data_IF_301197198061
#
_entry.id   IF_301197198061
#
_cell.length_a   1.000
_cell.length_b   1.000
_cell.length_c   1.000
_cell.angle_alpha   90.00
_cell.angle_beta   90.00
_cell.angle_gamma   90.00
#
_symmetry.space_group_name_H-M   'P 1'
#
loop_
_entity.id
_entity.type
_entity.pdbx_description
1 polymer ?
#
# COMPACT_ATOMS: atom_id res chain seq x y z
N UNK A 1 6.16 11.45 -27.70
CA UNK A 1 5.03 10.36 -27.72
C UNK A 1 5.68 9.03 -28.25
N UNK A 2 7.09 8.97 -28.83
CA UNK A 2 7.31 7.61 -29.29
C UNK A 2 8.11 6.47 -28.10
N UNK A 3 8.08 6.94 -26.65
CA UNK A 3 8.62 6.06 -25.56
C UNK A 3 7.82 4.71 -25.00
N UNK A 4 6.65 5.06 -25.24
CA UNK A 4 5.34 3.94 -24.47
C UNK A 4 4.93 2.45 -25.35
N UNK A 5 5.36 2.00 -26.44
CA UNK A 5 5.79 1.11 -26.87
C UNK A 5 6.86 0.03 -27.09
N UNK A 6 7.73 0.35 -26.57
CA UNK A 6 8.72 -0.89 -26.52
C UNK A 6 8.73 -1.82 -25.11
N UNK A 7 7.44 -1.31 -23.91
CA UNK A 7 7.73 -1.83 -23.02
C UNK A 7 6.90 -2.89 -22.95
N UNK A 8 6.36 -3.41 -24.15
CA UNK A 8 5.28 -4.13 -24.25
C UNK A 8 5.74 -5.81 -24.36
N UNK A 9 7.34 -6.31 -24.78
CA UNK A 9 7.41 -6.89 -25.06
C UNK A 9 8.73 -7.84 -24.36
N UNK A 10 8.61 -7.64 -22.98
CA UNK A 10 9.70 -7.85 -21.63
C UNK A 10 8.58 -8.95 -21.26
N UNK A 11 9.03 -10.26 -21.89
CA UNK A 11 8.79 -11.06 -20.77
C UNK A 11 8.57 -11.18 -18.92
N UNK A 12 7.10 -10.98 -18.44
CA UNK A 12 6.81 -10.93 -17.15
C UNK A 12 7.29 -12.37 -16.70
N UNK A 13 8.26 -12.26 -16.01
CA UNK A 13 9.10 -13.62 -15.42
C UNK A 13 9.31 -13.41 -13.87
N UNK A 14 9.64 -12.39 -13.58
CA UNK A 14 10.18 -12.14 -12.00
C UNK A 14 8.33 -12.14 -10.53
N UNK A 15 8.34 -12.57 -10.25
CA UNK A 15 7.22 -12.53 -8.83
C UNK A 15 7.09 -11.69 -8.46
N UNK A 16 6.09 -10.85 -8.13
CA UNK A 16 5.92 -9.21 -7.75
C UNK A 16 6.43 -9.03 -6.49
N UNK A 17 7.15 -7.98 -6.08
CA UNK A 17 7.61 -7.79 -4.92
C UNK A 17 6.49 -6.90 -3.93
N UNK A 18 7.05 -7.32 -2.36
CA UNK A 18 6.12 -6.53 -1.43
C UNK A 18 5.73 -5.72 -1.44
N UNK A 19 6.34 -4.77 -2.07
CA UNK A 19 6.65 -3.04 -2.69
C UNK A 19 5.34 -3.00 -3.81
N UNK A 20 5.71 -3.54 -4.42
CA UNK A 20 4.51 -3.77 -5.70
C UNK A 20 2.99 -4.22 -5.23
N UNK A 21 3.14 -5.37 -4.58
CA UNK A 21 1.82 -5.57 -3.93
C UNK A 21 1.28 -4.28 -3.00
N UNK A 22 1.46 -4.31 -2.26
CA UNK A 22 1.49 -2.79 -1.52
C UNK A 22 0.86 -2.05 -2.28
N UNK A 23 1.86 -1.25 -3.06
CA UNK A 23 0.95 -0.29 -3.85
C UNK A 23 -0.49 -0.54 -4.80
N UNK A 24 0.10 -1.51 -5.21
CA UNK A 24 -1.76 -1.88 -5.79
C UNK A 24 -2.14 -2.14 -4.45
N UNK A 25 -2.38 -2.71 -3.58
CA UNK A 25 -3.39 -2.13 -2.53
C UNK A 25 -3.79 -0.46 -2.34
N UNK A 26 -2.51 -0.01 -2.40
CA UNK A 26 -2.99 1.27 -2.03
C UNK A 26 -3.69 2.07 -3.44
N UNK A 27 -4.04 1.48 -4.34
CA UNK A 27 -4.70 2.03 -5.56
C UNK A 27 -5.94 1.19 -5.74
N UNK A 28 -6.73 0.45 -4.72
CA UNK A 28 -7.34 -0.50 -4.66
C UNK A 28 -7.34 -1.38 -5.74
N UNK A 29 -6.21 -2.07 -5.61
CA UNK A 29 -6.62 -3.04 -6.80
C UNK A 29 -6.18 -4.34 -6.22
N UNK A 30 -7.00 -4.75 -5.39
CA UNK A 30 -6.92 -6.33 -4.51
C UNK A 30 -7.78 -7.86 -5.41
N UNK A 31 -7.26 -8.87 -4.86
CA UNK A 31 -7.74 -9.93 -5.35
C UNK A 31 -8.89 -10.21 -4.67
N UNK A 32 -10.28 -9.72 -5.16
CA UNK A 32 -11.29 -10.01 -4.76
C UNK A 32 -12.66 -10.74 -5.77
N UNK A 33 -13.13 -12.14 -4.76
CA UNK A 33 -13.87 -12.72 -5.85
C UNK A 33 -15.66 -12.47 -5.54
N UNK A 34 -15.75 -12.60 -6.39
CA UNK A 34 -17.49 -12.21 -6.74
C UNK A 34 -18.05 -13.18 -5.93
N UNK A 35 -17.74 -14.32 -6.32
CA UNK A 35 -18.74 -15.39 -6.06
C UNK A 35 -18.43 -16.28 -3.96
N UNK A 36 -17.25 -15.21 -3.80
CA UNK A 36 -17.47 -15.53 -2.08
C UNK A 36 -17.98 -14.52 -1.39
N UNK A 37 -18.12 -13.30 -2.02
CA UNK A 37 -19.45 -12.56 -1.66
C UNK A 37 -20.69 -12.85 -1.71
N UNK A 38 -20.83 -13.61 -2.43
CA UNK A 38 -22.33 -14.44 -3.35
C UNK A 38 -22.65 -15.44 -2.11
N UNK A 39 -21.29 -15.93 -1.89
CA UNK A 39 -21.25 -16.95 -1.07
C UNK A 39 -22.00 -16.68 0.19
N UNK A 40 -21.35 -15.73 0.96
CA UNK A 40 -21.73 -15.29 2.57
C UNK A 40 -23.06 -14.01 2.18
N UNK A 41 -23.23 -13.96 1.29
CA UNK A 41 -25.05 -13.25 1.41
C UNK A 41 -25.58 -14.47 1.44
N UNK A 42 -25.47 -15.87 0.74
CA UNK A 42 -26.62 -16.78 0.66
C UNK A 42 -26.63 -17.39 2.08
N UNK A 43 -25.42 -17.56 2.76
CA UNK A 43 -25.00 -18.05 3.78
C UNK A 43 -25.84 -17.21 4.82
N UNK A 44 -25.69 -15.75 4.91
CA UNK A 44 -26.74 -14.81 5.94
C UNK A 44 -27.77 -15.06 5.35
N UNK A 45 -28.60 -15.29 4.38
CA UNK A 45 -29.63 -15.83 4.20
C UNK A 45 -30.27 -16.84 4.64
N UNK A 46 -29.28 -18.22 4.45
CA UNK A 46 -30.44 -18.96 5.20
C UNK A 46 -30.26 -19.14 6.27
N UNK A 47 -29.29 -18.66 7.24
CA UNK A 47 -29.17 -18.68 8.78
C UNK A 47 -30.23 -17.22 9.35
N UNK A 48 -30.73 -16.26 8.17
CA UNK A 48 -31.87 -15.48 8.56
C UNK A 48 -32.83 -15.99 8.50
N UNK A 49 -33.13 -16.85 7.53
CA UNK A 49 -34.51 -17.70 7.28
C UNK A 49 -34.78 -18.85 8.35
N UNK A 50 -33.54 -19.54 8.70
CA UNK A 50 -33.26 -20.33 9.74
C UNK A 50 -34.46 -19.64 11.31
N UNK A 51 -33.38 -18.53 11.56
CA UNK A 51 -33.85 -18.04 12.61
C UNK A 51 -34.68 -17.35 12.55
N UNK A 52 -35.48 -16.46 11.68
CA UNK A 52 -36.41 -15.03 11.72
C UNK A 52 -37.82 -15.54 10.57
N UNK A 53 -36.97 -16.91 9.48
CA UNK A 53 -38.04 -16.92 8.73
C UNK A 53 -39.79 -17.12 9.04
N UNK A 54 -39.51 -18.45 9.92
CA UNK A 54 -41.14 -19.30 10.62
C UNK A 54 -41.93 -17.60 11.26
N UNK A 55 -40.77 -16.49 11.96
CA UNK A 55 -41.94 -15.60 12.55
C UNK A 55 -42.25 -14.20 11.85
N UNK A 56 -41.45 -14.01 10.21
CA UNK A 56 -41.65 -13.25 9.18
C UNK A 56 -42.82 -13.50 8.54
N UNK A 57 -42.80 -15.02 8.23
CA UNK A 57 -43.79 -15.47 7.25
C UNK A 57 -45.11 -15.50 8.07
N UNK A 58 -45.10 -15.70 9.32
CA UNK A 58 -46.05 -16.18 10.64
C UNK A 58 -47.08 -14.34 10.21
N UNK A 59 -46.06 -13.48 10.94
CA UNK A 59 -46.80 -12.64 10.43
C UNK A 59 -46.96 -11.74 9.51
N UNK A 60 -46.83 -11.60 8.03
CA UNK A 60 -46.92 -11.09 7.40
C UNK A 60 -48.11 -11.81 6.33
N UNK A 61 -48.26 -13.23 7.03
CA UNK A 61 -49.36 -13.92 6.35
C UNK A 61 -50.73 -13.89 7.42
N UNK A 62 -50.55 -13.53 8.55
CA UNK A 62 -51.70 -12.78 9.31
C UNK A 62 -51.93 -11.53 9.04
N UNK A 63 -51.25 -10.88 8.82
CA UNK A 63 -51.64 -9.38 8.36
C UNK A 63 -51.76 -9.43 6.80
N UNK A 64 -51.82 -10.45 5.65
CA UNK A 64 -52.56 -10.33 4.37
C UNK A 64 -53.58 -11.09 4.15
N UNK A 65 -53.59 -11.82 5.71
CA UNK A 65 -55.01 -12.72 5.99
C UNK A 65 -56.51 -11.65 6.55
N UNK A 66 -55.89 -11.12 7.33
CA UNK A 66 -56.50 -9.64 8.03
C UNK A 66 -57.20 -8.77 6.76
N UNK A 67 -56.09 -8.00 5.65
CA UNK A 67 -56.65 -7.62 4.70
C UNK A 67 -57.72 -7.56 4.05
N UNK A 68 -57.29 -9.43 3.42
CA UNK A 68 -58.29 -10.14 2.63
C UNK A 68 -59.94 -10.24 3.44
N UNK A 69 -59.63 -10.78 4.92
CA UNK A 69 -60.87 -10.70 5.53
C UNK A 69 -61.71 -9.83 5.90
N UNK A 70 -61.32 -8.50 5.66
CA UNK A 70 -62.33 -7.21 6.01
C UNK A 70 -61.91 -6.00 5.53
N UNK A 71 -61.94 -6.23 4.20
CA UNK A 71 -61.12 -5.22 3.66
C UNK A 71 -62.22 -3.83 3.32
N UNK A 72 -63.33 -3.59 4.00
CA UNK A 72 -64.24 -2.48 4.16
C UNK A 72 -63.94 -2.12 5.53
N UNK A 73 -63.08 -2.50 6.29
CA UNK A 73 -62.55 -2.03 7.65
C UNK A 73 -61.15 -1.17 7.54
N UNK A 74 -60.34 -1.80 6.50
CA UNK A 74 -59.45 -1.21 5.81
C UNK A 74 -59.24 0.06 5.18
N UNK A 75 -60.38 0.33 4.12
CA UNK A 75 -61.02 1.22 3.17
C UNK A 75 -61.21 2.56 4.26
N UNK A 76 -62.08 2.22 5.52
CA UNK A 76 -62.74 3.21 6.40
C UNK A 76 -61.23 3.70 7.53
N UNK A 77 -60.27 2.72 7.64
CA UNK A 77 -59.52 2.71 8.91
C UNK A 77 -58.60 3.82 7.85
N UNK A 78 -58.13 3.62 6.65
CA UNK A 78 -56.87 4.35 5.78
C UNK A 78 -57.81 5.97 5.33
N UNK A 79 -59.25 6.04 5.40
CA UNK A 79 -59.64 7.28 4.93
C UNK A 79 -60.05 7.96 6.18
N UNK A 80 -60.14 7.12 7.85
CA UNK A 80 -61.03 7.73 8.68
C UNK A 80 -59.64 8.30 9.81
N UNK A 81 -58.35 7.50 9.34
CA UNK A 81 -57.00 7.83 10.16
C UNK A 81 -56.62 9.16 10.43
N UNK A 82 -57.20 10.25 9.03
CA UNK A 82 -57.00 11.27 9.66
C UNK A 82 -57.97 11.90 10.35
N UNK A 83 -59.11 11.60 10.92
CA UNK A 83 -59.58 12.27 11.90
C UNK A 83 -60.10 11.68 13.20
N UNK A 84 -59.44 10.61 13.79
CA UNK A 84 -59.08 9.86 14.96
C UNK A 84 -57.79 9.94 15.70
N UNK A 85 -57.22 10.74 16.71
CA UNK A 85 -55.88 10.29 17.04
C UNK A 85 -55.75 8.63 17.82
N UNK A 86 -56.79 8.40 18.04
CA UNK A 86 -56.56 6.37 18.38
C UNK A 86 -56.75 5.84 17.48
N UNK A 87 -57.09 6.27 15.84
CA UNK A 87 -56.50 5.59 14.90
C UNK A 87 -55.38 5.27 14.20
N UNK A 88 -54.41 6.04 14.62
CA UNK A 88 -52.81 6.13 14.11
C UNK A 88 -52.47 5.28 14.02
N UNK A 89 -52.67 4.07 15.18
CA UNK A 89 -51.75 2.90 15.01
C UNK A 89 -51.80 2.17 13.92
N UNK A 90 -53.17 1.89 13.20
CA UNK A 90 -52.78 0.98 12.18
C UNK A 90 -52.58 1.11 10.92
N UNK A 91 -52.41 2.19 10.48
CA UNK A 91 -52.18 2.95 8.78
C UNK A 91 -49.95 2.65 9.05
N UNK A 92 -49.83 3.11 10.21
CA UNK A 92 -48.80 2.30 10.19
C UNK A 92 -48.14 1.47 10.73
N UNK A 93 -49.12 0.52 11.36
CA UNK A 93 -48.43 -0.72 11.37
C UNK A 93 -48.60 -1.74 10.52
N UNK A 94 -49.53 -1.50 9.32
CA UNK A 94 -49.62 -1.91 7.89
C UNK A 94 -48.48 -1.37 7.05
N UNK A 95 -47.94 -0.27 7.46
CA UNK A 95 -46.26 -0.46 6.84
C UNK A 95 -45.39 -0.59 7.04
N UNK A 96 -45.42 0.17 8.86
CA UNK A 96 -44.35 -0.78 9.55
C UNK A 96 -43.65 -1.84 9.70
N UNK A 97 -45.08 -2.16 10.37
CA UNK A 97 -44.90 -4.12 10.37
C UNK A 97 -44.24 -5.07 9.75
N UNK A 98 -44.48 -4.76 8.14
CA UNK A 98 -43.36 -5.81 7.10
C UNK A 98 -42.08 -5.31 6.97
N UNK A 99 -41.65 -4.16 6.96
CA UNK A 99 -40.58 -3.45 6.92
C UNK A 99 -39.62 -3.89 8.45
N UNK A 100 -39.93 -4.09 9.70
CA UNK A 100 -39.27 -4.53 10.61
C UNK A 100 -38.97 -5.68 10.67
N UNK A 101 -40.18 -6.68 10.21
CA UNK A 101 -40.03 -8.54 10.20
C UNK A 101 -38.75 -8.62 9.28
N UNK A 102 -38.87 -7.67 8.31
CA UNK A 102 -37.89 -8.47 7.11
C UNK A 102 -36.15 -7.25 7.54
N UNK A 103 -35.81 -6.33 8.44
CA UNK A 103 -34.93 -5.67 9.06
C UNK A 103 -34.26 -6.27 8.90
N UNK A 104 -34.35 -7.34 10.36
CA UNK A 104 -32.87 -8.58 10.87
C UNK A 104 -32.37 -9.20 9.44
N UNK A 105 -33.61 -9.50 9.25
CA UNK A 105 -32.44 -10.61 7.56
C UNK A 105 -31.99 -9.47 7.02
N UNK A 106 -31.50 -8.56 6.26
CA UNK A 106 -31.61 -7.39 6.02
C UNK A 106 -29.80 -7.34 6.23
N UNK A 107 -29.83 -7.21 7.66
CA UNK A 107 -28.84 -6.77 9.08
C UNK A 107 -27.91 -8.07 8.76
N UNK A 108 -28.40 -9.50 8.56
CA UNK A 108 -27.45 -10.42 8.39
C UNK A 108 -27.13 -10.58 6.67
N UNK A 109 -28.11 -10.00 6.05
CA UNK A 109 -26.90 -9.71 4.68
C UNK A 109 -26.09 -9.05 4.38
N UNK A 110 -26.35 -8.08 4.81
CA UNK A 110 -24.89 -6.91 4.89
C UNK A 110 -23.96 -6.90 5.93
N UNK A 111 -24.31 -7.83 7.01
CA UNK A 111 -23.00 -8.30 7.78
C UNK A 111 -22.06 -9.49 6.91
N UNK A 112 -22.97 -10.68 6.38
CA UNK A 112 -22.81 -11.82 5.00
C UNK A 112 -21.62 -11.37 4.80
N UNK A 113 -21.83 -10.04 3.52
CA UNK A 113 -20.92 -9.39 2.58
C UNK A 113 -19.92 -8.58 3.09
N UNK A 114 -20.26 -7.93 4.47
CA UNK A 114 -19.22 -7.22 5.38
C UNK A 114 -17.85 -8.22 5.47
N UNK A 115 -18.71 -9.22 6.12
CA UNK A 115 -17.53 -10.28 6.94
C UNK A 115 -16.37 -10.86 5.76
N UNK A 116 -17.16 -11.40 4.39
CA UNK A 116 -16.85 -11.13 3.23
C UNK A 116 -15.34 -10.84 2.53
N UNK A 117 -16.18 -9.10 2.54
CA UNK A 117 -14.93 -8.27 2.30
C UNK A 117 -13.79 -8.41 3.09
N UNK A 118 -14.16 -8.32 4.52
CA UNK A 118 -12.91 -8.25 5.57
C UNK A 118 -12.27 -9.85 5.65
N UNK A 119 -12.42 -10.89 5.26
CA UNK A 119 -12.38 -11.91 5.23
C UNK A 119 -10.93 -12.22 4.17
N UNK A 120 -11.45 -11.17 2.81
CA UNK A 120 -10.95 -11.44 1.53
C UNK A 120 -9.55 -10.17 1.69
N UNK A 121 -9.48 -9.49 3.02
CA UNK A 121 -8.69 -8.25 2.74
C UNK A 121 -9.24 -7.21 2.09
N UNK A 122 -10.36 -7.11 1.20
CA UNK A 122 -10.38 -6.53 0.25
C UNK A 122 -10.91 -5.06 0.14
N UNK A 123 -11.40 -4.32 2.08
CA UNK A 123 -11.61 -3.25 2.21
C UNK A 123 -10.07 -2.48 2.05
N UNK A 124 -10.19 -1.61 0.58
CA UNK A 124 -9.01 -0.37 0.76
C UNK A 124 -10.06 0.96 0.21
N UNK A 125 -9.27 1.85 0.91
CA UNK A 125 -9.55 3.15 0.19
C UNK A 125 -8.62 3.70 -0.30
N UNK A 126 -9.33 4.07 -1.43
CA UNK A 126 -8.91 4.35 -2.70
C UNK A 126 -9.16 5.01 -3.84
N UNK A 127 -9.08 6.94 -3.43
CA UNK A 127 -9.70 7.67 -4.03
C UNK A 127 -9.58 7.90 -5.44
N UNK A 128 -8.27 7.44 -5.68
CA UNK A 128 -8.12 7.24 -7.47
C UNK A 128 -8.40 6.71 -8.27
N UNK A 129 -9.46 5.68 -7.70
CA UNK A 129 -10.74 4.94 -8.50
C UNK A 129 -11.33 5.99 -9.04
N UNK A 130 -12.05 7.09 -8.18
CA UNK A 130 -13.05 8.16 -8.02
C UNK A 130 -12.86 8.99 -9.35
N UNK A 131 -11.84 9.19 -9.99
CA UNK A 131 -11.63 10.03 -10.99
C UNK A 131 -12.18 9.32 -12.25
N UNK A 132 -12.74 9.98 -12.87
CA UNK A 132 -13.22 9.35 -14.00
C UNK A 132 -12.46 9.35 -15.31
N UNK A 133 -11.96 8.41 -15.91
CA UNK A 133 -11.11 7.73 -16.99
C UNK A 133 -12.40 7.39 -18.05
N UNK A 134 -11.96 8.68 -19.36
CA UNK A 134 -12.48 8.55 -20.60
C UNK A 134 -12.09 7.55 -21.57
N UNK A 135 -11.30 6.75 -20.57
CA UNK A 135 -10.19 5.47 -21.62
C UNK A 135 -11.48 4.51 -21.46
N UNK A 136 -12.02 4.38 -20.02
CA UNK A 136 -13.35 3.19 -19.99
C UNK A 136 -14.29 3.22 -21.16
N UNK A 137 -14.67 4.66 -21.70
CA UNK A 137 -15.68 4.98 -22.57
C UNK A 137 -15.92 4.61 -23.85
N UNK A 138 -14.59 4.01 -24.06
CA UNK A 138 -13.95 3.80 -25.45
C UNK A 138 -14.83 2.68 -26.17
N UNK A 139 -15.98 2.91 -26.85
CA UNK A 139 -16.43 1.54 -27.24
C UNK A 139 -15.40 0.35 -28.17
N UNK A 140 -14.60 0.99 -28.86
CA UNK A 140 -13.98 -0.03 -29.15
C UNK A 140 -13.14 -1.12 -28.60
N UNK A 141 -12.14 -0.21 -27.42
CA UNK A 141 -11.80 -1.18 -26.24
C UNK A 141 -12.14 -2.06 -25.79
N UNK A 142 -13.62 -1.53 -25.48
CA UNK A 142 -14.53 -2.33 -24.70
C UNK A 142 -15.17 -3.47 -25.49
N UNK A 143 -15.35 -3.69 -26.57
CA UNK A 143 -15.71 -4.39 -27.80
C UNK A 143 -14.74 -4.99 -27.77
N UNK A 144 -13.31 -4.96 -28.40
CA UNK A 144 -11.80 -5.75 -27.92
C UNK A 144 -11.69 -6.82 -26.96
N UNK A 145 -12.14 -5.88 -25.67
CA UNK A 145 -11.66 -6.96 -24.81
C UNK A 145 -13.20 -8.06 -24.39
N UNK A 146 -14.40 -7.54 -24.73
CA UNK A 146 -14.99 -8.71 -24.88
C UNK A 146 -15.52 -9.28 -25.61
N UNK A 147 -14.88 -9.52 -27.18
CA UNK A 147 -14.62 -10.56 -27.77
C UNK A 147 -13.66 -11.14 -28.07
N UNK A 148 -12.75 -10.48 -27.71
CA UNK A 148 -11.38 -11.14 -27.68
C UNK A 148 -11.25 -12.49 -26.99
N UNK A 149 -9.89 -13.24 -27.41
CA UNK A 149 -9.73 -14.31 -26.44
C UNK A 149 -10.30 -14.78 -24.86
N UNK A 150 -9.44 -13.37 -24.59
CA UNK A 150 -9.77 -13.27 -22.45
C UNK A 150 -11.66 -12.80 -22.42
N UNK A 151 -12.11 -12.34 -23.19
CA UNK A 151 -13.58 -12.48 -23.06
C UNK A 151 -14.97 -13.96 -23.98
N UNK A 152 -13.91 -14.27 -24.24
CA UNK A 152 -14.62 -15.70 -24.69
C UNK A 152 -14.24 -16.73 -23.51
N UNK A 153 -12.96 -16.58 -22.79
CA UNK A 153 -12.54 -17.45 -21.66
C UNK A 153 -13.63 -16.95 -20.42
N UNK A 154 -13.57 -15.82 -20.39
CA UNK A 154 -14.75 -15.54 -19.34
C UNK A 154 -16.27 -15.70 -19.58
N UNK A 155 -16.92 -15.96 -20.92
CA UNK A 155 -17.75 -16.25 -21.51
C UNK A 155 -18.32 -17.66 -21.00
N UNK A 156 -17.22 -18.67 -21.16
CA UNK A 156 -17.47 -19.94 -21.06
C UNK A 156 -17.43 -20.32 -19.84
N UNK A 157 -16.60 -19.76 -18.73
CA UNK A 157 -16.45 -19.91 -17.30
C UNK A 157 -17.88 -19.25 -16.88
N UNK A 158 -18.81 -18.29 -17.41
CA UNK A 158 -19.92 -17.96 -17.18
C UNK A 158 -20.97 -18.68 -17.48
N UNK A 159 -20.45 -19.50 -18.71
CA UNK A 159 -21.58 -20.37 -18.98
C UNK A 159 -21.79 -21.69 -18.87
N UNK A 160 -20.69 -22.01 -17.94
CA UNK A 160 -20.74 -23.28 -17.13
C UNK A 160 -21.17 -23.13 -15.82
N UNK A 161 -21.10 -22.04 -15.19
CA UNK A 161 -21.48 -21.52 -14.02
C UNK A 161 -22.61 -21.75 -14.20
N UNK A 162 -23.78 -21.05 -15.00
CA UNK A 162 -25.15 -20.82 -15.20
C UNK A 162 -25.46 -22.26 -15.55
N UNK A 163 -25.28 -23.61 -16.26
CA UNK A 163 -25.19 -24.87 -16.62
C UNK A 163 -25.44 -25.14 -15.30
N UNK A 164 -24.24 -24.97 -14.02
CA UNK A 164 -24.16 -25.88 -12.88
C UNK A 164 -25.34 -25.81 -12.05
N UNK A 165 -25.54 -24.15 -11.80
CA UNK A 165 -26.68 -23.36 -10.75
C UNK A 165 -28.27 -24.08 -12.00
N UNK A 166 -28.63 -24.28 -13.47
CA UNK A 166 -29.27 -24.59 -13.68
C UNK A 166 -29.51 -26.35 -13.44
N UNK A 167 -28.67 -27.03 -13.45
CA UNK A 167 -28.85 -28.24 -13.02
C UNK A 167 -29.09 -28.51 -11.57
N UNK A 168 -28.65 -28.02 -10.74
CA UNK A 168 -28.70 -27.73 -8.97
C UNK A 168 -30.02 -27.15 -9.09
N UNK A 169 -30.71 -26.17 -9.22
CA UNK A 169 -32.28 -25.71 -9.89
C UNK A 169 -32.98 -26.69 -9.58
N UNK A 170 -32.82 -27.49 -11.15
CA UNK A 170 -33.52 -28.71 -11.53
C UNK A 170 -33.87 -29.62 -10.71
N UNK A 171 -32.91 -30.24 -9.94
CA UNK A 171 -32.50 -31.10 -8.60
C UNK A 171 -33.72 -30.86 -7.75
N UNK A 172 -33.63 -29.42 -7.51
CA UNK A 172 -34.71 -29.19 -6.70
C UNK A 172 -35.91 -28.96 -7.10
N UNK A 173 -36.28 -28.50 -8.16
CA UNK A 173 -37.38 -28.72 -8.56
C UNK A 173 -38.34 -30.04 -9.01
N UNK A 174 -37.42 -31.26 -9.21
CA UNK A 174 -37.66 -31.97 -9.33
C UNK A 174 -38.71 -33.28 -8.07
N UNK A 175 -37.28 -32.93 -7.26
CA UNK A 175 -37.87 -33.15 -5.46
C UNK A 175 -39.10 -32.64 -5.62
N UNK A 176 -39.30 -31.05 -5.20
CA UNK A 176 -40.30 -30.72 -5.38
C UNK A 176 -41.66 -30.97 -5.46
N UNK A 177 -41.13 -31.53 -7.10
CA UNK A 177 -42.11 -31.98 -8.20
C UNK A 177 -43.02 -33.09 -7.46
N UNK A 178 -41.99 -33.79 -6.71
CA UNK A 178 -42.20 -35.46 -6.12
C UNK A 178 -43.23 -35.70 -4.67
N UNK A 179 -43.22 -34.15 -4.37
CA UNK A 179 -43.48 -34.13 -2.23
C UNK A 179 -44.96 -33.47 -2.59
N UNK A 180 -45.38 -32.68 -3.81
CA UNK A 180 -46.41 -32.02 -3.69
C UNK A 180 -47.48 -32.60 -4.28
N UNK A 181 -47.26 -33.71 -5.18
CA UNK A 181 -48.90 -34.27 -4.87
C UNK A 181 -49.44 -34.94 -3.83
N UNK A 182 -48.65 -35.68 -2.94
CA UNK A 182 -48.53 -36.09 -1.30
C UNK A 182 -49.12 -35.00 -0.43
N UNK A 183 -48.82 -34.08 -0.90
CA UNK A 183 -49.51 -33.27 0.26
C UNK A 183 -51.09 -32.39 -0.13
N UNK A 184 -51.93 -33.17 -1.38
CA UNK A 184 -53.35 -32.72 -1.54
C UNK A 184 -54.57 -32.08 -0.89
N UNK A 185 -53.50 -32.13 0.81
CA UNK A 185 -55.11 -31.61 1.47
C UNK A 185 -54.06 -30.71 2.55
N UNK A 186 -53.03 -29.55 2.54
CA UNK A 186 -52.72 -28.66 2.94
C UNK A 186 -53.83 -27.97 3.32
N UNK A 187 -53.75 -28.32 5.13
CA UNK A 187 -54.84 -27.50 5.90
C UNK A 187 -54.02 -25.59 5.82
N UNK A 188 -55.05 -24.36 5.50
CA UNK A 188 -54.63 -23.28 5.87
C UNK A 188 -53.57 -23.36 6.83
N UNK A 189 -53.64 -23.86 7.95
CA UNK A 189 -52.57 -23.24 8.85
C UNK A 189 -51.21 -23.80 8.83
N UNK A 190 -50.81 -24.82 7.47
CA UNK A 190 -49.73 -25.90 7.32
C UNK A 190 -49.00 -24.70 5.79
N UNK A 191 -49.85 -23.90 5.51
CA UNK A 191 -48.82 -23.31 4.61
C UNK A 191 -47.84 -22.61 4.86
N UNK A 192 -48.15 -21.72 5.85
CA UNK A 192 -47.04 -20.82 6.16
C UNK A 192 -45.52 -21.95 6.52
N UNK A 193 -45.69 -22.74 7.41
CA UNK A 193 -44.70 -23.72 8.05
C UNK A 193 -43.79 -24.28 6.51
N UNK A 194 -44.95 -24.82 5.32
CA UNK A 194 -44.33 -24.94 3.85
C UNK A 194 -43.95 -24.53 3.22
N UNK A 195 -44.14 -23.33 3.20
CA UNK A 195 -43.34 -22.10 2.50
C UNK A 195 -41.96 -21.93 2.82
N UNK A 196 -41.78 -21.94 4.53
CA UNK A 196 -40.72 -21.87 5.24
C UNK A 196 -39.57 -22.42 5.23
N UNK A 197 -40.41 -24.00 4.91
CA UNK A 197 -39.33 -25.32 4.58
C UNK A 197 -38.92 -25.16 2.99
N UNK A 198 -40.15 -24.72 1.90
CA UNK A 198 -39.52 -25.02 0.82
C UNK A 198 -38.43 -23.84 0.63
N UNK A 199 -38.24 -22.87 1.10
CA UNK A 199 -37.57 -21.49 1.34
C UNK A 199 -36.06 -22.02 1.83
N UNK A 200 -36.32 -22.23 2.58
CA UNK A 200 -35.13 -23.01 3.66
C UNK A 200 -34.47 -24.04 2.28
N UNK A 201 -34.80 -25.23 1.99
CA UNK A 201 -34.54 -25.99 1.14
C UNK A 201 -34.02 -25.32 -0.58
N UNK A 202 -34.83 -24.14 -0.64
CA UNK A 202 -33.97 -23.23 -1.60
C UNK A 202 -32.91 -22.82 -1.62
N UNK A 203 -32.58 -21.99 -0.90
CA UNK A 203 -31.70 -21.76 -0.01
C UNK A 203 -30.38 -22.28 0.15
N UNK A 204 -31.16 -23.32 0.85
CA UNK A 204 -29.44 -24.37 0.86
C UNK A 204 -28.90 -24.82 -0.60
N UNK A 205 -29.89 -25.33 -1.02
CA UNK A 205 -29.30 -25.62 -2.55
C UNK A 205 -28.30 -24.45 -3.36
N UNK A 206 -29.07 -23.38 -3.02
CA UNK A 206 -27.87 -22.52 -3.59
C UNK A 206 -26.78 -21.81 -2.96
N UNK A 207 -26.92 -22.36 -2.06
CA UNK A 207 -25.76 -21.96 -0.77
C UNK A 207 -24.44 -23.31 -1.17
N UNK A 208 -24.96 -24.62 -1.41
CA UNK A 208 -24.36 -25.79 -2.12
C UNK A 208 -23.61 -25.22 -3.43
N UNK A 209 -24.70 -24.97 -4.37
CA UNK A 209 -24.35 -24.50 -5.78
C UNK A 209 -23.09 -23.03 -5.65
N UNK A 210 -23.46 -22.42 -4.78
CA UNK A 210 -22.54 -20.80 -4.93
C UNK A 210 -21.24 -21.48 -4.13
N UNK A 211 -20.94 -22.32 -3.09
CA UNK A 211 -19.92 -22.85 -2.37
C UNK A 211 -18.89 -23.82 -3.33
N UNK A 212 -19.87 -24.34 -4.18
CA UNK A 212 -18.71 -25.20 -5.31
C UNK A 212 -18.27 -24.40 -6.29
N UNK A 213 -19.10 -23.44 -6.67
CA UNK A 213 -18.48 -22.39 -7.90
C UNK A 213 -17.16 -21.41 -7.13
N UNK A 214 -17.52 -21.27 -5.63
CA UNK A 214 -16.80 -20.23 -4.93
C UNK A 214 -15.29 -21.10 -4.81
N UNK A 215 -14.90 -22.53 -4.33
CA UNK A 215 -14.02 -23.10 -4.40
C UNK A 215 -13.14 -23.26 -5.30
N UNK A 216 -13.87 -23.38 -6.31
CA UNK A 216 -13.33 -23.13 -8.32
C UNK A 216 -12.69 -21.62 -8.30
N UNK A 217 -13.47 -20.65 -7.93
CA UNK A 217 -13.08 -19.21 -8.41
C UNK A 217 -12.31 -18.55 -7.44
N UNK A 218 -11.80 -18.77 -5.89
CA UNK A 218 -10.92 -18.00 -5.50
C UNK A 218 -9.29 -18.50 -5.67
N UNK A 219 -9.13 -19.64 -5.63
CA UNK A 219 -7.70 -19.74 -6.03
C UNK A 219 -7.44 -19.34 -8.00
N UNK A 220 -8.41 -19.46 -8.70
CA UNK A 220 -7.83 -18.68 -9.96
C UNK A 220 -8.05 -17.53 -9.75
N UNK A 221 -8.42 -16.57 -8.95
CA UNK A 221 -8.81 -15.22 -8.55
C UNK A 221 -7.35 -14.73 -8.25
N UNK A 222 -6.61 -15.23 -7.17
CA UNK A 222 -5.65 -15.23 -6.53
C UNK A 222 -4.47 -15.51 -7.72
N UNK A 223 -4.64 -16.41 -7.96
CA UNK A 223 -2.94 -16.92 -8.92
C UNK A 223 -3.39 -15.76 -10.33
N UNK A 224 -4.78 -15.72 -10.88
CA UNK A 224 -4.73 -14.00 -11.98
C UNK A 224 -4.12 -13.28 -11.49
N UNK A 225 -4.91 -12.75 -10.14
CA UNK A 225 -4.03 -11.37 -9.80
C UNK A 225 -2.64 -11.32 -9.52
N UNK A 226 -1.65 -12.46 -8.62
CA UNK A 226 -0.61 -12.73 -8.75
C UNK A 226 0.11 -12.18 -10.17
N UNK A 227 -0.26 -13.01 -11.19
CA UNK A 227 0.60 -13.17 -12.65
C UNK A 227 0.15 -11.82 -12.88
N UNK A 228 -0.78 -11.27 -12.96
CA UNK A 228 -1.05 -9.86 -13.52
C UNK A 228 0.04 -8.66 -13.00
N UNK A 229 0.34 -9.17 -11.68
CA UNK A 229 0.92 -8.39 -10.69
C UNK A 229 2.75 -8.68 -10.90
N UNK A 230 3.11 -9.78 -11.84
CA UNK A 230 4.49 -10.26 -12.22
C UNK A 230 5.15 -8.88 -12.92
N UNK A 231 6.21 -9.20 -12.92
CA UNK A 231 7.35 -8.17 -12.83
C UNK A 231 8.19 -8.29 -14.13
N UNK A 232 9.03 -7.02 -14.93
CA UNK A 232 10.06 -7.31 -15.83
C UNK A 232 11.75 -7.16 -15.08
N UNK A 233 12.36 -7.52 -15.57
CA UNK A 233 13.36 -6.90 -14.97
C UNK A 233 13.82 -5.77 -14.55
N UNK A 234 13.31 -5.32 -15.61
CA UNK A 234 13.29 -3.41 -15.77
C UNK A 234 12.99 -2.94 -14.56
N UNK A 235 11.56 -3.19 -14.58
CA UNK A 235 10.64 -3.37 -13.32
C UNK A 235 11.57 -2.93 -11.98
N UNK A 236 12.00 -4.43 -11.71
CA UNK A 236 13.08 -4.80 -10.44
C UNK A 236 13.99 -4.10 -10.20
N UNK A 237 14.64 -3.51 -11.36
CA UNK A 237 15.82 -2.23 -11.35
C UNK A 237 15.32 -1.10 -11.05
N UNK A 238 14.35 -0.47 -11.74
CA UNK A 238 13.51 0.75 -11.30
C UNK A 238 13.18 0.89 -9.54
N UNK A 239 12.65 -0.46 -9.45
CA UNK A 239 12.34 -0.65 -8.18
C UNK A 239 13.06 -0.51 -6.83
N UNK A 240 14.49 -0.81 -7.45
CA UNK A 240 15.72 -1.26 -6.47
C UNK A 240 16.27 0.36 -6.39
N UNK A 241 16.55 0.74 -7.52
CA UNK A 241 16.86 2.31 -7.91
C UNK A 241 16.05 3.58 -6.80
N UNK A 242 14.53 2.94 -6.94
CA UNK A 242 13.81 3.85 -6.02
C UNK A 242 13.73 3.69 -4.49
N UNK A 243 14.14 2.44 -4.16
CA UNK A 243 14.02 2.58 -2.99
C UNK A 243 16.00 1.90 -2.00
N UNK A 244 16.86 2.38 -2.92
CA UNK A 244 18.26 2.82 -2.51
C UNK A 244 18.63 3.83 -2.49
N UNK A 245 18.06 4.14 -3.65
CA UNK A 245 18.78 5.48 -4.37
C UNK A 245 19.53 5.24 -5.22
N UNK A 246 19.84 6.00 -6.47
CA UNK A 246 21.19 5.62 -7.39
C UNK A 246 21.91 5.93 -6.71
N UNK A 247 22.90 4.09 -7.54
CA UNK A 247 24.55 4.44 -7.01
C UNK A 247 24.90 5.56 -7.34
N UNK A 248 25.12 6.10 -9.14
CA UNK A 248 25.39 7.23 -9.23
C UNK A 248 25.72 8.53 -8.55
N UNK A 249 24.19 8.44 -7.70
CA UNK A 249 23.64 9.56 -6.86
C UNK A 249 24.54 9.88 -5.15
N UNK A 250 24.55 8.44 -5.20
CA UNK A 250 25.29 8.59 -3.79
C UNK A 250 26.61 8.68 -4.42
N UNK A 251 27.02 8.24 -5.33
CA UNK A 251 28.83 8.65 -5.85
C UNK A 251 28.97 9.64 -5.57
N UNK A 252 28.55 10.69 -5.89
CA UNK A 252 28.00 11.62 -6.69
C UNK A 252 28.06 12.46 -5.31
N UNK A 253 27.11 12.53 -4.42
CA UNK A 253 26.89 13.23 -3.19
C UNK A 253 28.16 12.98 -2.15
N UNK A 254 29.05 11.59 -2.21
CA UNK A 254 30.25 11.25 -1.35
C UNK A 254 31.50 12.48 -2.30
N UNK A 255 31.23 12.53 -3.75
CA UNK A 255 32.73 12.95 -4.13
C UNK A 255 32.41 14.45 -3.85
N UNK A 256 31.48 14.97 -3.31
CA UNK A 256 31.36 16.57 -3.47
C UNK A 256 31.22 16.75 -1.58
N UNK A 257 30.72 16.12 -0.96
CA UNK A 257 31.17 15.98 0.24
C UNK A 257 32.85 16.11 0.23
N UNK A 258 33.71 15.15 -0.20
CA UNK A 258 34.71 14.80 0.14
C UNK A 258 35.57 15.96 -0.81
N UNK A 259 35.34 17.08 -1.37
CA UNK A 259 35.54 18.36 -2.22
C UNK A 259 34.97 19.56 -1.34
N UNK A 260 34.27 19.04 -0.79
CA UNK A 260 33.98 20.12 0.20
C UNK A 260 34.56 20.37 1.42
N UNK A 261 34.74 19.27 2.12
CA UNK A 261 35.84 18.90 2.99
C UNK A 261 37.08 19.00 2.92
N UNK A 262 37.92 19.14 1.93
CA UNK A 262 39.26 19.23 1.20
C UNK A 262 39.00 20.74 0.98
N UNK A 263 38.28 21.86 0.44
CA UNK A 263 38.28 22.55 -0.26
C UNK A 263 38.07 23.79 1.43
N UNK A 264 37.49 23.38 2.56
CA UNK A 264 37.14 23.96 4.22
C UNK A 264 38.48 23.68 5.07
N UNK A 265 39.43 22.84 4.57
CA UNK A 265 40.29 22.96 5.31
C UNK A 265 41.96 23.00 4.34
N UNK A 266 41.80 23.20 3.26
CA UNK A 266 42.44 24.39 2.54
C UNK A 266 42.18 25.87 2.85
N UNK A 267 41.02 26.29 3.77
CA UNK A 267 40.93 27.80 3.85
C UNK A 267 41.14 27.46 5.06
N UNK A 268 41.29 26.71 6.19
CA UNK A 268 41.71 26.80 7.54
C UNK A 268 43.09 26.95 7.80
N UNK A 269 44.21 27.19 6.37
CA UNK A 269 45.70 26.97 6.11
C UNK A 269 45.91 28.22 6.05
N UNK A 270 45.25 29.39 6.11
CA UNK A 270 45.23 30.91 6.26
C UNK A 270 45.26 31.37 7.76
N UNK A 271 44.18 30.68 8.40
CA UNK A 271 44.92 30.81 10.30
C UNK A 271 45.76 30.24 10.50
N UNK A 272 46.55 29.70 9.91
CA UNK A 272 48.20 28.92 10.52
C UNK A 272 49.32 29.52 10.75
N UNK A 273 49.41 29.81 12.07
CA UNK A 273 50.71 30.21 12.16
C UNK A 273 52.26 29.55 11.61
N UNK A 274 52.34 28.30 11.15
CA UNK A 274 53.03 27.60 10.16
C UNK A 274 52.53 26.65 9.72
N UNK A 275 53.56 26.80 8.27
CA UNK A 275 53.50 24.99 8.08
C UNK A 275 54.81 24.33 7.29
N UNK A 276 54.78 23.28 8.01
CA UNK A 276 55.75 22.52 8.45
C UNK A 276 55.85 21.72 6.71
N UNK A 277 56.96 21.00 6.15
CA UNK A 277 56.62 20.25 4.73
C UNK A 277 57.77 19.31 4.92
N UNK A 278 57.57 18.85 4.69
CA UNK A 278 58.34 17.70 3.19
C UNK A 278 58.43 18.08 2.11
N UNK A 279 59.28 18.63 1.43
CA UNK A 279 59.13 19.29 0.51
C UNK A 279 58.16 18.93 -1.08
N UNK A 280 58.67 17.50 -1.33
CA UNK A 280 57.42 16.88 -2.31
C UNK A 280 56.65 16.17 -1.37
N UNK A 281 56.35 15.96 -0.67
CA UNK A 281 55.28 14.78 -0.02
C UNK A 281 54.19 15.12 0.94
N UNK A 282 54.61 16.18 2.22
CA UNK A 282 53.86 15.95 3.50
C UNK A 282 53.63 17.43 3.55
N UNK A 283 52.78 18.03 3.92
CA UNK A 283 52.00 19.79 4.35
C UNK A 283 51.52 19.35 5.41
N UNK A 284 51.65 20.16 6.64
CA UNK A 284 50.77 20.04 8.08
C UNK A 284 50.81 21.38 8.48
N UNK A 285 49.46 22.32 8.46
CA UNK A 285 49.39 23.33 8.88
C UNK A 285 49.35 23.72 10.05
N UNK A 286 49.93 24.20 11.18
CA UNK A 286 49.63 24.40 12.55
C UNK A 286 49.18 25.71 13.06
N UNK A 287 48.24 25.47 13.89
CA UNK A 287 47.95 26.90 14.67
C UNK A 287 48.45 26.81 16.27
N UNK A 288 48.87 28.06 16.56
CA UNK A 288 49.38 28.41 18.52
C UNK A 288 48.77 29.56 18.77
N UNK A 289 47.72 29.47 19.69
CA UNK A 289 47.08 30.47 20.22
C UNK A 289 48.10 30.63 21.81
N UNK A 290 48.69 31.55 21.22
CA UNK A 290 49.69 32.05 22.56
C UNK A 290 48.72 32.54 23.63
N UNK A 291 47.66 33.54 23.49
CA UNK A 291 47.00 34.01 24.25
C UNK A 291 46.70 33.38 25.78
N UNK A 292 46.04 31.72 25.13
CA UNK A 292 45.76 30.80 25.88
C UNK A 292 46.75 29.22 26.43
N UNK A 293 48.37 30.32 26.29
CA UNK A 293 48.83 29.16 26.60
C UNK A 293 48.59 27.90 26.12
N UNK A 294 47.88 27.44 25.24
CA UNK A 294 47.86 26.29 24.61
C UNK A 294 48.99 25.49 23.64
N UNK A 295 48.61 24.24 23.52
CA UNK A 295 49.48 23.48 22.60
C UNK A 295 48.75 24.17 21.08
N UNK A 296 49.68 24.11 19.94
CA UNK A 296 49.89 24.06 18.37
C UNK A 296 48.84 22.78 18.34
N UNK A 297 47.34 23.16 17.53
CA UNK A 297 46.54 22.28 17.06
C UNK A 297 47.06 21.83 15.36
N UNK A 298 46.67 21.15 14.87
CA UNK A 298 46.51 20.77 13.39
C UNK A 298 45.10 21.15 12.52
N UNK A 299 45.66 22.46 11.82
CA UNK A 299 44.66 22.22 11.06
C UNK A 299 44.17 22.00 9.50
N UNK A 300 45.56 21.35 8.60
CA UNK A 300 45.35 21.25 7.86
C UNK A 300 46.32 20.11 7.65
N UNK A 301 46.30 18.82 7.04
CA UNK A 301 47.49 18.19 6.76
C UNK A 301 47.12 17.73 5.24
N UNK A 302 48.09 17.39 4.23
CA UNK A 302 48.11 16.60 3.08
C UNK A 302 49.45 16.16 2.57
N UNK A 303 49.04 15.13 1.66
CA UNK A 303 50.27 14.59 0.99
C UNK A 303 49.85 14.60 -0.40
N UNK A 304 51.23 14.83 -0.79
CA UNK A 304 51.40 14.62 -2.51
C UNK A 304 50.61 15.95 -3.11
N UNK A 305 49.66 15.90 -4.18
CA UNK A 305 49.32 17.03 -4.81
C UNK A 305 48.06 17.68 -3.53
N UNK A 306 47.97 17.05 -2.24
CA UNK A 306 47.24 18.04 -1.65
C UNK A 306 47.97 18.82 -0.75
N UNK A 307 49.21 18.10 -0.75
CA UNK A 307 50.62 19.02 0.02
C UNK A 307 50.81 19.90 -0.60
N UNK A 308 51.02 19.88 -1.84
CA UNK A 308 50.93 20.86 -2.87
C UNK A 308 50.25 22.14 -3.00
N UNK A 309 49.01 21.71 -2.91
CA UNK A 309 47.65 22.78 -2.98
C UNK A 309 47.91 23.61 -1.51
N UNK A 310 48.30 22.92 -0.35
CA UNK A 310 48.49 23.78 1.09
C UNK A 310 49.47 24.68 1.24
N UNK A 311 50.72 24.01 0.46
CA UNK A 311 51.92 25.18 0.31
C UNK A 311 52.08 26.00 -0.73
N UNK A 312 50.98 26.02 -1.45
CA UNK A 312 50.64 27.44 -2.68
C UNK A 312 49.38 28.54 -1.98
N UNK A 313 48.56 27.59 -1.20
CA UNK A 313 47.79 28.56 0.18
C UNK A 313 48.68 29.33 0.17
N UNK A 314 49.34 28.40 1.48
CA UNK A 314 50.34 29.30 2.24
C UNK A 314 51.00 30.38 1.66
N UNK A 315 51.54 29.77 0.79
CA UNK A 315 52.68 31.04 -0.32
C UNK A 315 52.09 32.56 -0.72
N UNK A 316 50.50 32.20 -1.02
CA UNK A 316 49.84 33.32 -1.78
C UNK A 316 49.46 34.46 -0.08
N UNK A 317 49.26 33.83 0.65
CA UNK A 317 48.81 34.44 1.64
C UNK A 317 50.04 34.54 3.16
N UNK A 318 50.86 34.54 2.59
CA UNK A 318 51.95 34.67 3.21
C UNK A 318 52.54 34.25 4.99
N UNK A 319 52.18 33.06 4.90
CA UNK A 319 51.96 31.90 5.81
C UNK A 319 53.35 31.69 5.92
N UNK A 320 54.16 31.37 7.25
CA UNK A 320 55.78 30.77 7.16
C UNK A 320 55.63 29.42 6.82
N UNK A 321 56.44 29.02 5.92
CA UNK A 321 56.49 27.57 5.48
C UNK A 321 58.10 27.17 5.76
N UNK A 322 58.30 26.14 6.66
CA UNK A 322 59.53 25.64 7.41
C UNK A 322 59.92 24.00 6.79
N UNK A 323 60.84 24.24 6.67
CA UNK A 323 61.08 22.89 5.91
C UNK A 323 61.76 21.93 6.85
N UNK A 324 60.84 21.11 7.50
CA UNK A 324 61.03 19.85 8.33
C UNK A 324 60.73 18.26 7.93
N UNK A 325 61.06 17.96 7.27
CA UNK A 325 60.94 16.22 7.02
C UNK A 325 60.41 15.22 7.83
N UNK A 326 61.25 15.07 8.99
CA UNK A 326 61.09 14.18 9.88
C UNK A 326 59.20 14.59 10.16
N UNK A 327 59.66 15.88 10.96
CA UNK A 327 58.60 16.14 11.99
C UNK A 327 57.13 16.38 10.93
N UNK A 328 57.17 16.58 9.31
CA UNK A 328 56.13 16.77 8.57
C UNK A 328 55.53 15.33 9.03
N UNK A 329 55.90 14.68 9.04
CA UNK A 329 55.83 13.14 8.71
C UNK A 329 55.28 12.41 9.54
N UNK A 330 55.77 12.68 10.93
CA UNK A 330 55.25 12.31 11.84
C UNK A 330 53.90 12.40 12.14
N UNK A 331 53.66 14.04 12.31
CA UNK A 331 52.36 14.51 12.52
C UNK A 331 51.37 14.02 11.96
N UNK A 332 51.33 14.37 10.31
CA UNK A 332 50.84 13.35 9.53
C UNK A 332 50.01 12.16 9.91
N UNK A 333 51.26 11.75 10.02
CA UNK A 333 50.62 9.87 10.81
C UNK A 333 50.02 9.88 12.03
N UNK A 334 50.17 10.61 13.05
CA UNK A 334 49.70 10.39 14.62
C UNK A 334 48.96 11.45 14.83
N UNK A 335 48.71 12.59 14.42
CA UNK A 335 48.00 13.77 14.85
C UNK A 335 46.53 14.02 13.37
N UNK A 336 44.89 14.16 13.62
CA UNK A 336 44.10 13.83 13.57
C UNK A 336 43.34 15.72 13.26
N UNK A 337 43.11 16.10 12.55
CA UNK A 337 42.83 17.37 11.80
C UNK A 337 42.28 18.27 12.86
N UNK A 338 41.77 19.13 13.63
CA UNK A 338 41.68 19.79 14.90
C UNK A 338 42.29 18.81 16.22
N UNK A 339 43.16 18.13 16.17
CA UNK A 339 43.83 17.66 17.02
C UNK A 339 45.26 18.55 17.78
N UNK A 340 45.36 18.47 18.80
CA UNK A 340 46.66 19.24 19.57
C UNK A 340 48.28 18.22 19.24
N UNK A 341 49.05 19.13 18.56
CA UNK A 341 50.04 18.03 18.59
C UNK A 341 50.55 17.43 19.80
N UNK A 342 51.05 16.22 19.51
CA UNK A 342 51.57 15.59 20.57
C UNK A 342 52.93 15.85 21.43
N UNK A 343 53.25 15.14 22.40
CA UNK A 343 54.10 15.94 23.77
C UNK A 343 55.99 15.44 22.32
N UNK A 344 55.66 14.48 21.87
CA UNK A 344 56.99 14.00 20.95
C UNK A 344 57.44 15.29 20.12
N UNK A 345 56.07 15.72 19.54
CA UNK A 345 56.49 16.97 18.36
C UNK A 345 56.97 18.19 19.24
N UNK A 346 56.52 18.62 20.03
CA UNK A 346 56.87 19.94 21.26
C UNK A 346 58.01 20.63 20.24
N UNK A 347 59.36 19.79 20.19
CA UNK A 347 61.01 20.56 20.34
C UNK A 347 60.63 20.41 18.85
N UNK A 348 60.38 20.15 17.76
CA UNK A 348 60.46 20.43 16.63
C UNK A 348 59.87 21.77 15.66
N UNK A 349 58.07 21.67 16.28
CA UNK A 349 57.39 22.12 15.98
C UNK A 349 57.88 23.37 17.10
N UNK A 350 58.54 23.87 18.38
CA UNK A 350 58.68 25.03 18.54
C UNK A 350 59.84 25.80 17.71
N UNK A 351 60.48 25.13 17.31
CA UNK A 351 61.55 25.47 16.67
C UNK A 351 61.10 26.00 15.03
N UNK A 352 60.28 25.36 14.47
CA UNK A 352 59.24 26.05 13.34
C UNK A 352 58.64 27.12 13.35
N UNK A 353 58.00 27.23 14.76
CA UNK A 353 57.43 28.25 15.32
C UNK A 353 58.22 29.52 15.04
N UNK A 354 59.59 29.23 16.11
CA UNK A 354 60.15 30.03 16.19
C UNK A 354 61.02 30.68 14.59
N UNK A 355 61.16 29.95 13.89
CA UNK A 355 61.48 30.48 12.53
C UNK A 355 60.82 31.42 11.66
N UNK A 356 59.75 30.72 12.43
CA UNK A 356 58.17 31.68 11.47
C UNK A 356 58.15 32.93 12.34
N UNK A 357 58.10 33.31 13.57
CA UNK A 357 58.64 34.28 14.12
C UNK A 357 59.86 35.29 13.89
N UNK A 358 60.88 34.70 13.61
CA UNK A 358 62.07 35.17 12.68
C UNK A 358 62.08 36.11 11.94
N UNK A 359 60.95 35.37 10.55
CA UNK A 359 60.36 35.71 9.82
C UNK A 359 59.86 37.03 9.61
N UNK A 360 58.88 37.11 10.39
CA UNK A 360 57.64 37.82 10.39
C UNK A 360 58.55 39.80 11.41
N UNK A 361 59.46 39.39 12.09
CA UNK A 361 60.21 40.25 12.93
C UNK A 361 61.17 41.00 11.64
N UNK A 362 61.34 40.45 10.34
CA UNK A 362 62.49 40.91 9.78
C UNK A 362 62.09 41.76 8.13
N UNK A 363 60.42 41.74 8.73
CA UNK A 363 59.89 42.49 7.23
C UNK A 363 59.09 43.53 8.39
N UNK A 364 59.51 44.00 9.18
CA UNK A 364 59.45 45.23 9.62
C UNK A 364 60.82 46.32 10.22
#
# INVERSE_FOLDING_TARGET
>A
MADNEESGSEEKSFEASEQKIKQSREKGDTPQSMEANTLCLYIGLLVAVIVFGQGVFTNNFKLLSGMLAHPEDMGANMLLAEKSREGGNNASELLWGPIVAFLPIFLLLIFGVISSLVIQRAVTFAPSKLKPKLSRLSPISNAKQKYGPNGMFEFLKRFFKLMFIAIIGGIFFYNLIKVLPGESAIHASQIVPEMNRVAKELIFYMVIAVAFITLLDLPYMQFSHMKKLRMTFKEIKDENKDSEGDPHLKGERRARAIALSQSSMLNDVLAADVVIVNPTHYAVALKWDREQKGVPVLLAKGVDELAYRIRQKAKIHEVPIHSDPPCARSIYASVEIGEAIRPEHYAAVAASIHFADSLKRKDY
#
